data_IF_188815493489
#
_entry.id   IF_188815493489
#
_cell.length_a   1.000
_cell.length_b   1.000
_cell.length_c   1.000
_cell.angle_alpha   90.00
_cell.angle_beta   90.00
_cell.angle_gamma   90.00
#
_symmetry.space_group_name_H-M   'P 1'
#
loop_
_entity.id
_entity.type
_entity.pdbx_description
1 polymer ?
#
# COMPACT_ATOMS: atom_id res chain seq x y z
N UNK A 1 4.75 38.12 -19.54
CA UNK A 1 4.62 37.20 -21.06
C UNK A 1 5.77 35.89 -20.55
N UNK A 2 5.03 35.17 -20.09
CA UNK A 2 4.95 33.77 -20.48
C UNK A 2 4.06 32.57 -20.03
N UNK A 3 3.34 31.68 -21.51
CA UNK A 3 2.33 31.31 -21.23
C UNK A 3 2.68 29.99 -20.39
N UNK A 4 2.09 29.57 -19.15
CA UNK A 4 2.14 27.77 -18.70
C UNK A 4 1.26 27.26 -19.21
N UNK A 5 1.96 26.55 -20.42
CA UNK A 5 1.02 25.74 -21.24
C UNK A 5 0.60 24.57 -20.27
N UNK A 6 -1.21 24.96 -20.42
CA UNK A 6 -1.91 23.80 -19.90
C UNK A 6 -1.48 22.39 -20.35
N UNK A 7 -1.17 21.45 -19.53
CA UNK A 7 -1.17 20.25 -19.97
C UNK A 7 -2.43 19.32 -20.11
N UNK A 8 -3.27 18.95 -21.19
CA UNK A 8 -3.95 18.31 -20.79
C UNK A 8 -4.53 16.90 -19.64
N UNK A 9 -5.47 17.13 -19.10
CA UNK A 9 -5.99 16.31 -17.78
C UNK A 9 -5.58 15.10 -18.43
N UNK A 10 -4.79 14.07 -18.19
CA UNK A 10 -5.12 12.77 -17.97
C UNK A 10 -6.13 12.23 -17.47
N UNK A 11 -7.19 11.56 -18.10
CA UNK A 11 -8.40 11.08 -17.35
C UNK A 11 -8.20 10.22 -16.16
N UNK A 12 -7.68 11.19 -15.11
CA UNK A 12 -8.16 10.59 -14.05
C UNK A 12 -9.11 10.20 -13.22
N UNK A 13 -9.66 8.92 -13.85
CA UNK A 13 -11.14 8.48 -13.64
C UNK A 13 -11.13 8.57 -12.04
N UNK A 14 -12.16 9.10 -11.45
CA UNK A 14 -12.11 9.57 -10.01
C UNK A 14 -12.56 8.58 -9.52
N UNK A 15 -12.33 7.61 -8.67
CA UNK A 15 -12.75 6.57 -8.10
C UNK A 15 -14.34 6.43 -7.73
N UNK A 16 -15.12 7.79 -7.35
CA UNK A 16 -16.25 8.22 -7.22
C UNK A 16 -17.15 8.29 -8.76
N UNK A 17 -16.29 8.56 -9.99
CA UNK A 17 -17.21 8.47 -11.20
C UNK A 17 -17.76 7.03 -11.59
N UNK A 18 -16.85 5.98 -10.91
CA UNK A 18 -16.72 4.83 -10.86
C UNK A 18 -18.23 3.98 -10.48
N UNK A 19 -18.11 5.12 -9.36
CA UNK A 19 -19.37 4.57 -7.88
C UNK A 19 -21.07 5.24 -9.25
N UNK A 20 -20.56 5.95 -9.73
CA UNK A 20 -22.10 6.78 -9.93
C UNK A 20 -22.55 6.01 -11.37
N UNK A 21 -21.40 5.36 -12.13
CA UNK A 21 -21.51 4.87 -13.46
C UNK A 21 -22.46 3.56 -13.44
N UNK A 22 -22.00 2.73 -12.39
CA UNK A 22 -22.29 1.48 -12.57
C UNK A 22 -23.79 1.40 -11.33
N UNK A 23 -24.20 2.38 -11.03
CA UNK A 23 -25.51 2.91 -10.73
C UNK A 23 -26.55 3.61 -11.89
N UNK A 24 -26.12 3.78 -12.90
CA UNK A 24 -26.57 4.77 -13.55
C UNK A 24 -28.04 3.64 -14.79
N UNK A 25 -27.33 2.77 -15.38
CA UNK A 25 -27.95 1.99 -16.23
C UNK A 25 -29.43 0.86 -15.38
N UNK A 26 -30.64 2.22 -15.98
CA UNK A 26 -32.14 1.72 -16.00
C UNK A 26 -32.99 0.99 -15.01
N UNK A 27 -33.85 2.12 -13.96
CA UNK A 27 -34.99 1.90 -14.15
C UNK A 27 -35.71 3.04 -14.00
N UNK A 28 -36.02 3.34 -15.22
CA UNK A 28 -37.04 4.53 -15.13
C UNK A 28 -38.36 4.31 -14.39
N UNK A 29 -39.02 4.23 -12.87
CA UNK A 29 -39.59 4.53 -11.87
C UNK A 29 -41.15 5.31 -12.51
N UNK A 30 -41.77 4.03 -13.66
CA UNK A 30 -43.04 4.26 -13.61
C UNK A 30 -43.88 4.71 -13.14
N UNK A 31 -44.47 5.23 -12.31
CA UNK A 31 -45.64 5.78 -11.45
C UNK A 31 -46.93 4.88 -11.32
N UNK A 32 -47.16 3.65 -10.36
CA UNK A 32 -48.21 3.22 -10.34
C UNK A 32 -49.06 3.72 -9.19
N UNK A 33 -50.24 3.81 -8.82
CA UNK A 33 -50.66 4.38 -7.66
C UNK A 33 -51.59 3.52 -7.26
N UNK A 34 -51.61 4.21 -5.49
CA UNK A 34 -51.78 3.25 -4.40
C UNK A 34 -53.28 2.95 -4.62
N UNK A 35 -53.43 1.13 -4.19
CA UNK A 35 -54.44 0.58 -3.13
C UNK A 35 -54.91 1.17 -1.64
N UNK A 36 -56.16 1.34 -1.93
CA UNK A 36 -56.87 2.12 -0.50
C UNK A 36 -56.84 0.62 1.09
N UNK A 37 -57.22 1.19 1.94
CA UNK A 37 -56.59 0.27 2.80
C UNK A 37 -58.29 -0.53 3.17
N UNK A 38 -58.19 -1.97 3.54
CA UNK A 38 -59.80 -2.65 4.11
C UNK A 38 -59.48 -2.48 4.68
N UNK A 39 -60.58 -3.02 5.73
CA UNK A 39 -61.56 -2.46 7.02
C UNK A 39 -61.33 -3.85 7.99
N UNK A 40 -60.99 -3.47 8.92
CA UNK A 40 -60.85 -4.60 10.79
C UNK A 40 -62.08 -5.60 10.45
N UNK A 41 -61.16 -6.63 10.87
CA UNK A 41 -62.66 -7.57 11.87
C UNK A 41 -61.05 -8.60 13.12
N UNK A 42 -61.58 -7.72 14.18
CA UNK A 42 -61.37 -8.92 15.42
C UNK A 42 -62.38 -10.01 15.64
N UNK A 43 -62.19 -10.80 16.35
CA UNK A 43 -61.46 -10.90 17.56
C UNK A 43 -60.89 -12.74 17.81
N UNK A 44 -59.95 -12.44 18.72
CA UNK A 44 -60.53 -14.01 20.12
C UNK A 44 -59.33 -14.04 20.78
N UNK A 45 -59.64 -14.18 21.77
CA UNK A 45 -58.25 -14.26 22.97
C UNK A 45 -58.22 -15.76 23.33
N UNK A 46 -56.52 -16.35 23.38
CA UNK A 46 -56.50 -17.18 24.19
C UNK A 46 -55.04 -17.10 24.93
N UNK A 47 -54.64 -16.93 26.38
CA UNK A 47 -53.80 -16.44 26.78
C UNK A 47 -52.76 -17.97 27.11
N UNK A 48 -51.37 -17.67 26.92
CA UNK A 48 -50.77 -18.57 27.24
C UNK A 48 -49.43 -17.28 27.45
N UNK A 49 -48.70 -17.41 28.40
CA UNK A 49 -48.08 -16.61 29.04
C UNK A 49 -45.88 -16.83 27.87
N UNK A 50 -45.44 -15.65 28.33
CA UNK A 50 -44.34 -15.52 27.64
C UNK A 50 -43.39 -15.44 28.81
N UNK A 51 -42.16 -17.20 28.35
CA UNK A 51 -41.40 -17.23 28.76
C UNK A 51 -39.89 -16.22 28.32
N UNK A 52 -39.73 -15.71 29.17
CA UNK A 52 -38.20 -14.68 29.29
C UNK A 52 -36.91 -15.67 28.85
N UNK A 53 -36.45 -15.44 27.97
CA UNK A 53 -35.43 -16.41 27.25
C UNK A 53 -34.59 -15.33 28.05
N UNK A 54 -33.55 -15.61 29.19
CA UNK A 54 -32.33 -15.14 29.95
C UNK A 54 -31.10 -15.65 29.11
N UNK A 55 -30.44 -14.54 28.91
CA UNK A 55 -29.19 -14.84 28.16
C UNK A 55 -27.94 -16.49 28.97
N UNK A 56 -27.52 -17.13 28.69
CA UNK A 56 -26.97 -18.12 28.85
C UNK A 56 -25.32 -17.11 28.66
N UNK A 57 -24.76 -16.65 30.28
CA UNK A 57 -23.85 -16.41 30.16
C UNK A 57 -22.95 -17.50 30.76
N UNK A 58 -21.68 -18.11 30.01
CA UNK A 58 -20.80 -18.64 30.46
C UNK A 58 -19.81 -18.65 32.10
N UNK A 59 -20.43 -18.72 32.98
CA UNK A 59 -19.34 -18.36 33.81
C UNK A 59 -18.75 -19.71 34.86
N UNK A 60 -17.39 -19.73 34.70
CA UNK A 60 -16.42 -21.07 35.17
C UNK A 60 -17.35 -21.82 36.30
N UNK A 61 -17.37 -22.69 36.40
CA UNK A 61 -17.47 -23.61 37.87
C UNK A 61 -17.46 -25.19 37.19
N UNK A 62 -16.79 -26.17 37.26
CA UNK A 62 -15.67 -26.39 38.73
C UNK A 62 -15.05 -28.08 38.13
N UNK A 63 -13.84 -28.17 39.02
CA UNK A 63 -13.37 -29.48 39.26
C UNK A 63 -14.33 -30.45 39.74
N UNK A 64 -14.34 -31.52 39.10
CA UNK A 64 -14.94 -32.79 39.49
C UNK A 64 -14.19 -33.96 38.43
N UNK A 65 -13.18 -34.44 39.10
CA UNK A 65 -12.17 -35.85 39.23
C UNK A 65 -12.97 -36.80 38.71
N UNK A 66 -13.46 -37.70 37.33
CA UNK A 66 -14.08 -39.01 37.23
C UNK A 66 -12.84 -39.26 36.24
N UNK A 67 -12.62 -40.34 36.84
CA UNK A 67 -11.69 -41.62 35.67
C UNK A 67 -12.35 -41.84 34.61
N UNK A 68 -12.18 -41.43 33.18
CA UNK A 68 -12.09 -41.72 31.83
C UNK A 68 -11.12 -41.18 30.91
N UNK A 69 -10.54 -41.76 30.04
CA UNK A 69 -9.33 -42.08 29.17
C UNK A 69 -9.63 -40.78 28.61
N UNK A 70 -8.20 -39.78 28.86
CA UNK A 70 -8.08 -38.81 27.72
C UNK A 70 -8.07 -38.69 26.61
N UNK A 71 -9.48 -37.89 25.76
CA UNK A 71 -8.88 -37.88 24.29
C UNK A 71 -7.48 -38.12 24.13
N UNK A 72 -7.50 -38.29 23.24
CA UNK A 72 -5.99 -38.59 22.64
C UNK A 72 -5.24 -37.18 21.95
N UNK A 73 -4.22 -36.33 22.58
CA UNK A 73 -3.47 -35.21 21.91
C UNK A 73 -3.51 -35.42 20.23
N UNK A 74 -4.16 -34.52 19.53
CA UNK A 74 -3.91 -34.24 18.20
C UNK A 74 -2.98 -34.91 17.50
N UNK A 75 -2.88 -35.81 16.84
CA UNK A 75 -2.19 -36.32 16.33
C UNK A 75 -1.16 -35.29 15.21
N UNK A 76 -0.02 -34.72 14.94
CA UNK A 76 0.34 -34.20 14.29
C UNK A 76 0.26 -34.54 13.15
N UNK A 77 -0.74 -33.70 12.08
CA UNK A 77 -1.05 -34.19 10.98
C UNK A 77 0.68 -34.40 9.82
N UNK A 78 1.42 -34.12 10.23
CA UNK A 78 2.92 -34.24 9.18
C UNK A 78 3.90 -34.98 9.94
N UNK A 79 4.23 -36.02 10.07
CA UNK A 79 5.39 -36.22 10.83
C UNK A 79 6.68 -35.46 11.28
N UNK A 80 7.38 -35.48 11.87
CA UNK A 80 8.90 -34.51 11.93
C UNK A 80 9.75 -35.49 11.03
N UNK A 81 9.47 -36.77 10.40
CA UNK A 81 10.25 -37.45 9.78
C UNK A 81 9.52 -36.61 7.93
N UNK A 82 8.26 -36.35 7.80
CA UNK A 82 7.83 -36.08 6.87
C UNK A 82 8.49 -34.60 6.03
N UNK A 83 8.72 -33.95 7.17
CA UNK A 83 9.79 -32.96 7.16
C UNK A 83 11.34 -32.85 6.75
N UNK A 84 12.12 -34.06 6.77
CA UNK A 84 13.03 -33.86 6.75
C UNK A 84 13.36 -34.16 5.14
N UNK A 85 12.60 -34.63 4.26
CA UNK A 85 13.10 -33.91 2.47
C UNK A 85 12.22 -33.47 2.04
N UNK A 86 11.91 -32.58 1.33
CA UNK A 86 11.41 -31.69 0.13
C UNK A 86 9.95 -32.37 -0.55
N UNK A 87 10.52 -33.75 -1.08
CA UNK A 87 9.79 -34.54 -2.07
C UNK A 87 8.77 -35.76 -1.45
N UNK A 88 9.13 -35.87 0.04
CA UNK A 88 8.17 -36.63 0.47
C UNK A 88 7.30 -35.81 1.38
N UNK A 89 7.21 -34.53 1.48
CA UNK A 89 6.55 -33.34 2.10
C UNK A 89 5.43 -33.18 1.02
N UNK A 90 5.69 -33.52 -0.41
CA UNK A 90 5.10 -32.96 -1.41
C UNK A 90 4.31 -34.11 -1.74
N UNK A 91 4.39 -35.32 -1.65
CA UNK A 91 3.59 -36.12 -1.91
C UNK A 91 2.78 -36.43 -0.75
N UNK A 92 3.23 -36.44 0.54
CA UNK A 92 2.23 -36.38 1.91
C UNK A 92 1.58 -35.17 1.82
N UNK A 93 1.77 -34.26 1.66
CA UNK A 93 0.82 -32.70 0.95
C UNK A 93 -0.07 -33.27 0.08
N UNK A 94 0.18 -33.93 -1.21
CA UNK A 94 -0.77 -33.96 -2.32
C UNK A 94 -1.56 -35.28 -1.83
N UNK A 95 -0.93 -36.34 -1.28
CA UNK A 95 -2.07 -37.59 -0.33
C UNK A 95 -2.80 -36.97 0.69
N UNK A 96 -2.91 -36.46 1.15
CA UNK A 96 -3.67 -35.52 2.51
C UNK A 96 -4.55 -34.21 2.40
N UNK A 97 -4.15 -33.48 1.71
CA UNK A 97 -5.28 -32.20 0.55
C UNK A 97 -5.92 -32.43 -0.23
N UNK A 98 -5.02 -33.27 -1.42
CA UNK A 98 -5.35 -33.55 -2.91
C UNK A 98 -6.11 -34.77 -3.35
N UNK A 99 -6.07 -36.25 -2.43
CA UNK A 99 -6.31 -37.39 -3.17
C UNK A 99 -7.62 -37.42 -2.23
N UNK A 100 -7.49 -36.78 -1.21
CA UNK A 100 -8.77 -36.79 -0.28
C UNK A 100 -9.50 -36.31 -0.66
N UNK A 101 -9.92 -35.08 -1.69
CA UNK A 101 -10.31 -33.73 -2.50
C UNK A 101 -11.00 -34.51 -3.77
N UNK A 102 -10.72 -35.93 -4.29
CA UNK A 102 -10.72 -36.34 -5.79
C UNK A 102 -11.37 -37.64 -5.43
N UNK A 103 -11.57 -38.09 -4.44
CA UNK A 103 -12.17 -39.24 -3.78
C UNK A 103 -13.77 -39.14 -3.73
N UNK A 104 -14.18 -40.40 -3.00
CA UNK A 104 -15.88 -40.71 -3.18
C UNK A 104 -16.35 -39.86 -2.29
N UNK A 105 -16.19 -39.30 -1.44
CA UNK A 105 -16.36 -38.44 -0.46
C UNK A 105 -15.41 -37.20 -0.39
N UNK A 106 -15.81 -35.86 -1.27
CA UNK A 106 -14.95 -34.87 -1.49
C UNK A 106 -14.86 -33.75 -0.27
N UNK A 107 -13.91 -34.52 0.47
CA UNK A 107 -14.04 -33.48 1.74
C UNK A 107 -12.64 -32.51 1.69
N UNK A 108 -13.57 -31.05 1.56
CA UNK A 108 -13.10 -29.60 1.49
C UNK A 108 -12.03 -29.21 2.23
N UNK A 109 -10.53 -29.39 1.93
CA UNK A 109 -9.49 -28.98 3.46
C UNK A 109 -9.64 -27.79 4.41
N UNK A 110 -9.60 -28.31 5.20
CA UNK A 110 -9.91 -27.27 5.78
C UNK A 110 -8.96 -25.87 6.26
N UNK A 111 -9.14 -24.83 6.54
CA UNK A 111 -8.02 -23.83 6.87
C UNK A 111 -6.76 -23.96 7.53
N UNK A 112 -6.89 -24.90 8.92
CA UNK A 112 -5.81 -25.33 9.82
C UNK A 112 -5.21 -26.26 8.91
N UNK A 113 -5.70 -27.51 8.02
CA UNK A 113 -4.84 -28.09 7.78
C UNK A 113 -3.95 -27.55 6.24
N UNK A 114 -4.19 -26.67 5.89
CA UNK A 114 -3.58 -25.49 5.00
C UNK A 114 -2.55 -25.12 5.62
N UNK A 115 -2.67 -24.40 6.74
CA UNK A 115 -1.63 -23.44 7.84
C UNK A 115 -1.08 -24.72 8.19
N UNK A 116 -1.48 -25.72 8.72
CA UNK A 116 -0.39 -26.89 9.20
C UNK A 116 0.41 -26.75 8.16
N UNK A 117 0.12 -27.58 6.70
CA UNK A 117 1.13 -27.34 5.65
C UNK A 117 2.13 -26.27 5.67
N UNK A 118 1.52 -25.15 5.51
CA UNK A 118 2.64 -24.24 5.80
C UNK A 118 3.46 -24.11 6.71
N UNK A 119 3.01 -24.39 7.64
CA UNK A 119 4.13 -24.19 9.38
C UNK A 119 4.83 -25.29 9.02
N UNK A 120 4.84 -26.90 8.16
CA UNK A 120 5.49 -27.30 7.91
C UNK A 120 6.67 -27.12 6.87
N UNK A 121 6.50 -26.56 5.85
CA UNK A 121 7.28 -25.78 4.89
C UNK A 121 8.10 -25.09 5.74
N UNK A 122 7.63 -23.88 6.62
CA UNK A 122 8.45 -22.94 7.24
C UNK A 122 9.38 -24.18 8.24
N UNK A 123 9.38 -24.95 8.54
CA UNK A 123 9.95 -25.49 9.03
C UNK A 123 10.98 -26.32 8.73
N UNK A 124 10.98 -26.79 7.19
CA UNK A 124 11.40 -27.49 6.43
C UNK A 124 12.91 -26.20 5.62
N UNK A 125 11.99 -25.14 5.78
CA UNK A 125 12.48 -23.87 4.91
C UNK A 125 14.22 -23.76 5.83
N UNK A 126 13.52 -23.78 6.91
CA UNK A 126 13.96 -22.93 8.52
C UNK A 126 15.49 -23.98 8.29
N UNK A 127 15.52 -25.15 8.03
CA UNK A 127 16.45 -26.37 8.11
C UNK A 127 17.30 -26.41 6.54
N UNK A 128 16.56 -26.03 5.69
CA UNK A 128 17.58 -25.70 4.35
C UNK A 128 18.55 -24.72 4.79
N UNK A 129 20.34 -24.42 4.62
CA UNK A 129 20.92 -23.29 4.67
C UNK A 129 20.30 -22.26 3.24
N UNK A 130 20.29 -21.59 3.33
CA UNK A 130 20.03 -20.55 2.15
C UNK A 130 21.08 -20.83 0.81
N UNK A 131 20.52 -21.05 -0.13
CA UNK A 131 21.53 -21.13 -1.47
C UNK A 131 22.49 -20.51 -1.56
N UNK A 132 24.03 -20.86 -1.40
CA UNK A 132 25.08 -19.99 -1.34
C UNK A 132 25.16 -19.62 -3.02
N UNK A 133 24.67 -18.27 -3.54
CA UNK A 133 24.60 -17.73 -4.82
C UNK A 133 25.59 -18.52 -5.67
N UNK A 134 25.41 -19.48 -6.47
CA UNK A 134 25.57 -20.10 -7.69
C UNK A 134 26.61 -18.76 -8.15
N UNK A 135 28.04 -19.16 -7.91
CA UNK A 135 29.50 -18.92 -8.22
C UNK A 135 29.31 -19.37 -9.83
N UNK A 136 28.71 -19.16 -10.99
CA UNK A 136 28.83 -19.46 -12.02
C UNK A 136 30.35 -20.16 -12.05
N UNK A 137 30.71 -21.34 -12.37
CA UNK A 137 31.72 -21.81 -12.67
C UNK A 137 32.11 -21.65 -14.54
N UNK A 138 32.69 -20.12 -14.14
CA UNK A 138 33.47 -19.71 -15.36
C UNK A 138 34.49 -21.02 -15.89
N UNK A 139 34.48 -21.76 -16.78
CA UNK A 139 35.76 -22.24 -17.05
C UNK A 139 36.81 -21.08 -16.95
N UNK A 140 37.73 -21.17 -16.01
CA UNK A 140 39.08 -20.42 -15.75
C UNK A 140 39.66 -19.46 -16.89
N UNK A 141 39.08 -18.46 -17.28
CA UNK A 141 39.38 -17.75 -18.51
C UNK A 141 40.71 -17.31 -18.10
N UNK A 142 41.97 -17.66 -19.13
CA UNK A 142 43.42 -17.42 -18.65
C UNK A 142 43.22 -15.70 -18.95
N UNK A 143 44.16 -14.84 -18.58
CA UNK A 143 44.14 -13.26 -18.69
C UNK A 143 44.59 -13.33 -19.64
N UNK A 144 44.86 -13.98 -20.62
CA UNK A 144 45.53 -13.32 -22.25
C UNK A 144 44.85 -13.56 -22.87
N UNK A 145 43.69 -14.17 -22.64
CA UNK A 145 42.35 -14.15 -23.51
C UNK A 145 41.77 -12.40 -23.76
N UNK A 146 41.29 -11.75 -22.69
CA UNK A 146 40.54 -11.10 -22.10
C UNK A 146 42.00 -9.80 -22.59
N UNK A 147 43.35 -9.91 -23.41
CA UNK A 147 43.74 -8.39 -24.10
C UNK A 147 44.07 -9.03 -25.71
N UNK A 148 44.05 -10.37 -26.01
CA UNK A 148 43.27 -10.19 -27.66
C UNK A 148 42.53 -10.14 -28.18
N UNK A 149 41.46 -9.90 -27.14
CA UNK A 149 40.35 -8.72 -27.42
C UNK A 149 40.08 -7.65 -27.58
N UNK A 150 41.47 -7.30 -27.56
CA UNK A 150 41.52 -5.72 -27.38
C UNK A 150 42.47 -4.88 -28.40
N UNK A 151 43.27 -6.34 -29.40
CA UNK A 151 44.17 -5.96 -30.39
C UNK A 151 43.82 -6.43 -31.62
N UNK A 152 42.84 -5.47 -32.14
CA UNK A 152 42.67 -6.09 -33.61
C UNK A 152 43.61 -5.51 -34.86
N UNK A 153 44.04 -6.32 -35.37
CA UNK A 153 45.25 -6.33 -36.17
C UNK A 153 44.45 -5.78 -37.69
N UNK A 154 44.88 -4.75 -38.27
CA UNK A 154 44.52 -3.89 -39.25
C UNK A 154 44.40 -5.12 -40.45
N UNK A 155 43.49 -4.72 -41.04
CA UNK A 155 43.09 -5.24 -42.97
C UNK A 155 42.45 -3.58 -43.72
N UNK A 156 43.90 -3.72 -44.70
CA UNK A 156 43.98 -2.41 -45.35
C UNK A 156 42.78 -2.09 -46.28
N UNK A 157 42.63 -0.94 -46.29
CA UNK A 157 42.44 0.10 -47.89
C UNK A 157 41.41 1.24 -47.30
N UNK A 158 41.51 2.60 -47.65
CA UNK A 158 40.75 3.74 -47.96
C UNK A 158 40.85 4.73 -47.05
N UNK A 159 41.92 6.18 -46.86
CA UNK A 159 41.73 7.12 -46.40
C UNK A 159 41.71 8.13 -47.69
N UNK A 160 41.10 10.16 -47.75
CA UNK A 160 40.64 10.09 -46.33
C UNK A 160 39.67 11.18 -46.69
N UNK A 161 39.32 11.75 -45.37
CA UNK A 161 38.89 13.10 -45.25
C UNK A 161 38.38 13.68 -43.99
N UNK A 162 38.95 14.62 -43.34
CA UNK A 162 38.44 15.02 -42.54
C UNK A 162 36.81 15.70 -42.46
N UNK A 163 36.45 15.92 -41.32
CA UNK A 163 35.67 17.27 -40.45
C UNK A 163 35.44 16.63 -39.19
N UNK A 164 35.66 17.92 -38.24
CA UNK A 164 34.60 17.91 -36.91
C UNK A 164 33.66 18.13 -37.51
N UNK A 165 32.62 18.24 -36.55
CA UNK A 165 31.22 18.82 -35.84
C UNK A 165 30.22 17.47 -35.64
N UNK A 166 29.97 18.26 -33.70
CA UNK A 166 29.26 17.37 -33.11
C UNK A 166 28.05 17.99 -33.40
N UNK A 167 27.07 16.98 -32.97
CA UNK A 167 26.48 16.40 -31.55
C UNK A 167 26.04 14.90 -31.33
N UNK A 168 26.38 14.73 -30.10
CA UNK A 168 25.93 13.47 -29.36
C UNK A 168 24.60 13.16 -29.25
N UNK A 169 23.95 12.73 -30.13
CA UNK A 169 22.55 11.98 -29.33
C UNK A 169 22.40 10.53 -28.57
N UNK A 170 21.54 10.69 -27.61
CA UNK A 170 21.57 9.13 -27.16
C UNK A 170 21.36 7.51 -27.47
N UNK A 171 22.18 7.12 -27.33
CA UNK A 171 22.05 5.57 -27.66
C UNK A 171 20.83 4.92 -27.37
N UNK A 172 19.72 5.07 -28.30
CA UNK A 172 18.44 4.42 -27.82
C UNK A 172 18.49 2.70 -27.65
N UNK A 173 19.07 2.35 -26.41
CA UNK A 173 19.03 0.82 -26.23
C UNK A 173 17.82 -0.18 -26.99
N UNK A 174 17.98 -1.10 -27.77
CA UNK A 174 16.85 -1.49 -28.23
C UNK A 174 16.15 -2.54 -27.32
N UNK A 175 14.61 -2.58 -27.57
CA UNK A 175 13.48 -3.48 -26.81
C UNK A 175 13.79 -4.66 -26.14
N UNK A 176 14.44 -5.01 -26.86
CA UNK A 176 14.76 -6.60 -27.46
C UNK A 176 15.89 -6.82 -25.89
N UNK A 177 16.37 -6.38 -25.67
CA UNK A 177 17.53 -6.42 -24.61
C UNK A 177 16.78 -6.06 -23.29
N UNK A 178 16.30 -5.64 -22.94
CA UNK A 178 15.38 -4.36 -22.24
C UNK A 178 13.92 -5.78 -21.31
N UNK A 179 13.51 -6.69 -22.49
CA UNK A 179 12.72 -7.42 -22.48
C UNK A 179 13.41 -8.72 -22.53
N UNK A 180 14.67 -9.58 -22.43
CA UNK A 180 15.14 -10.45 -22.56
C UNK A 180 15.69 -10.16 -20.73
N UNK A 181 15.99 -8.54 -19.91
CA UNK A 181 16.91 -9.37 -19.01
C UNK A 181 15.24 -8.99 -18.18
N UNK A 182 14.26 -8.78 -18.42
CA UNK A 182 12.70 -8.68 -17.53
C UNK A 182 12.43 -10.22 -17.28
N UNK A 183 12.65 -11.19 -19.08
CA UNK A 183 12.20 -12.60 -18.49
C UNK A 183 13.22 -13.38 -17.51
N UNK A 184 14.56 -12.90 -17.69
CA UNK A 184 15.89 -13.41 -17.26
C UNK A 184 15.58 -13.14 -15.58
N UNK A 185 14.87 -11.75 -14.91
CA UNK A 185 14.46 -11.47 -13.80
C UNK A 185 13.35 -11.82 -13.43
N UNK A 186 12.28 -12.52 -14.11
CA UNK A 186 11.13 -12.94 -13.67
C UNK A 186 11.31 -14.97 -14.01
N UNK A 187 12.28 -14.98 -14.74
CA UNK A 187 12.77 -16.64 -14.62
C UNK A 187 13.77 -16.97 -13.76
N UNK A 188 14.08 -15.71 -12.62
CA UNK A 188 15.19 -16.73 -10.90
C UNK A 188 14.36 -17.86 -11.06
N UNK A 189 15.35 -18.72 -10.81
CA UNK A 189 14.98 -19.95 -10.58
C UNK A 189 14.41 -20.06 -9.30
N UNK A 190 12.88 -20.34 -9.31
CA UNK A 190 12.02 -20.34 -8.13
C UNK A 190 12.19 -21.45 -6.95
N UNK A 191 12.32 -20.84 -6.21
CA UNK A 191 12.96 -21.92 -5.02
C UNK A 191 12.07 -23.41 -4.99
N UNK A 192 12.20 -24.29 -5.33
CA UNK A 192 11.32 -25.20 -5.47
C UNK A 192 10.11 -25.57 -4.07
N UNK A 193 10.36 -24.83 -2.97
CA UNK A 193 9.54 -25.06 -1.94
C UNK A 193 8.84 -23.80 -2.12
N UNK A 194 8.50 -22.52 -2.44
CA UNK A 194 8.08 -21.51 -3.35
C UNK A 194 7.27 -22.33 -4.19
N UNK A 195 7.36 -23.08 -4.96
CA UNK A 195 6.93 -23.45 -6.42
C UNK A 195 5.83 -24.36 -5.52
N UNK A 196 5.99 -25.65 -4.73
CA UNK A 196 5.12 -26.27 -3.82
C UNK A 196 3.89 -25.72 -3.12
N UNK A 197 4.42 -24.57 -2.61
CA UNK A 197 3.68 -23.53 -2.07
C UNK A 197 2.75 -22.88 -2.90
N UNK A 198 3.28 -22.12 -4.23
CA UNK A 198 2.42 -21.73 -5.11
C UNK A 198 1.28 -22.59 -5.47
N UNK A 199 1.70 -23.92 -6.08
CA UNK A 199 0.88 -25.07 -6.83
C UNK A 199 0.02 -25.29 -5.24
N UNK A 200 -0.35 -25.59 -3.84
CA UNK A 200 -1.05 -25.19 -2.94
C UNK A 200 -1.88 -24.25 -3.28
N UNK A 201 -1.46 -23.11 -3.16
CA UNK A 201 -2.33 -21.99 -3.19
C UNK A 201 -3.20 -21.60 -4.68
N UNK A 202 -2.49 -22.13 -5.86
CA UNK A 202 -3.62 -21.91 -6.81
C UNK A 202 -5.13 -22.58 -7.06
N UNK A 203 -4.65 -24.39 -6.12
CA UNK A 203 -5.86 -25.08 -6.13
C UNK A 203 -7.00 -24.58 -6.20
N UNK A 204 -8.27 -24.85 -6.82
CA UNK A 204 -9.37 -24.35 -6.89
C UNK A 204 -9.93 -24.21 -5.42
N UNK A 205 -9.94 -25.71 -4.66
CA UNK A 205 -11.01 -25.82 -3.71
C UNK A 205 -10.22 -25.44 -2.44
N UNK A 206 -8.91 -24.35 -2.50
CA UNK A 206 -8.51 -24.10 -1.25
C UNK A 206 -8.78 -22.26 -1.14
N UNK A 207 -9.68 -22.27 0.22
CA UNK A 207 -9.67 -20.69 0.17
C UNK A 207 -8.64 -20.14 0.70
N UNK A 208 -8.11 -19.02 0.67
CA UNK A 208 -6.96 -18.32 0.83
C UNK A 208 -7.71 -17.27 1.97
N UNK A 209 -7.47 -17.30 2.58
CA UNK A 209 -7.56 -16.64 4.25
C UNK A 209 -6.88 -15.37 4.08
N UNK A 210 -6.67 -14.71 4.81
CA UNK A 210 -6.00 -13.59 5.30
C UNK A 210 -4.85 -14.42 6.17
N UNK A 211 -5.06 -15.47 7.42
CA UNK A 211 -3.90 -16.18 7.19
C UNK A 211 -3.30 -16.83 6.87
N UNK A 212 -3.41 -17.71 6.24
CA UNK A 212 -2.69 -18.52 5.35
C UNK A 212 -1.64 -17.31 4.30
N UNK A 213 -1.85 -16.51 3.96
CA UNK A 213 -1.47 -15.47 3.34
C UNK A 213 -0.61 -14.85 3.85
N UNK A 214 -0.47 -14.81 5.43
CA UNK A 214 0.37 -14.14 6.54
C UNK A 214 1.39 -14.94 6.42
N UNK A 215 1.14 -16.47 6.36
CA UNK A 215 2.18 -17.49 6.68
C UNK A 215 2.79 -17.76 5.24
N UNK A 216 2.18 -17.60 3.73
CA UNK A 216 2.73 -17.90 2.59
C UNK A 216 4.26 -16.35 2.90
N UNK A 217 3.43 -15.33 3.08
CA UNK A 217 4.68 -14.16 3.40
C UNK A 217 5.84 -14.34 3.85
N UNK A 218 5.53 -15.07 5.24
CA UNK A 218 6.22 -15.55 6.27
C UNK A 218 7.33 -16.57 5.41
N UNK A 219 6.67 -17.59 4.80
CA UNK A 219 7.81 -18.09 3.90
C UNK A 219 8.54 -17.50 3.11
N UNK A 220 7.79 -17.07 1.88
CA UNK A 220 8.57 -16.11 1.38
C UNK A 220 9.48 -15.14 2.23
N UNK A 221 9.97 -14.70 3.17
CA UNK A 221 10.76 -13.97 4.02
C UNK A 221 11.49 -15.06 4.70
N UNK A 222 11.44 -16.05 4.75
CA UNK A 222 12.44 -16.81 4.95
C UNK A 222 13.41 -17.60 4.14
N UNK A 223 12.83 -17.86 2.82
CA UNK A 223 13.52 -18.16 1.69
C UNK A 223 14.33 -16.69 0.75
N UNK A 224 13.88 -15.89 1.24
CA UNK A 224 14.16 -14.05 0.43
C UNK A 224 13.88 -14.57 -1.04
N UNK A 225 12.85 -14.83 -1.24
CA UNK A 225 12.72 -14.98 -2.34
C UNK A 225 11.03 -14.14 -2.64
N UNK A 226 11.08 -13.00 -3.36
CA UNK A 226 9.25 -12.22 -3.86
C UNK A 226 9.22 -12.74 -4.87
N UNK A 227 9.40 -13.41 -5.86
CA UNK A 227 9.20 -13.59 -7.54
C UNK A 227 7.40 -14.38 -7.51
N UNK A 228 6.92 -15.05 -6.99
CA UNK A 228 5.45 -14.92 -6.77
C UNK A 228 4.34 -14.49 -5.77
N UNK A 229 4.74 -13.48 -5.30
CA UNK A 229 4.35 -12.56 -4.11
C UNK A 229 3.36 -12.05 -4.92
N UNK A 230 4.00 -11.09 -5.94
CA UNK A 230 2.58 -10.53 -7.19
C UNK A 230 1.43 -11.03 -7.48
N UNK A 231 2.24 -12.19 -8.14
CA UNK A 231 0.88 -13.33 -8.77
C UNK A 231 -0.32 -14.02 -7.34
N UNK A 232 0.39 -14.22 -6.26
CA UNK A 232 -0.33 -14.54 -4.94
C UNK A 232 -1.18 -13.71 -4.62
N UNK A 233 -1.09 -12.29 -4.31
CA UNK A 233 -1.82 -11.15 -3.73
C UNK A 233 -2.81 -11.22 -5.06
N UNK A 234 -2.71 -10.89 -5.83
CA UNK A 234 -3.74 -10.94 -7.29
C UNK A 234 -4.85 -11.95 -7.37
N UNK A 235 -4.26 -13.45 -7.15
CA UNK A 235 -4.92 -14.58 -6.67
C UNK A 235 -5.82 -14.09 -5.53
N UNK A 236 -5.57 -13.85 -4.43
CA UNK A 236 -5.72 -13.60 -3.18
C UNK A 236 -7.39 -12.64 -3.66
N UNK A 237 -7.16 -11.46 -4.51
CA UNK A 237 -8.21 -10.63 -5.22
C UNK A 237 -9.49 -11.62 -5.76
N UNK A 238 -9.02 -12.21 -6.79
CA UNK A 238 -9.37 -12.77 -7.79
C UNK A 238 -9.96 -14.33 -7.57
N UNK A 239 -9.13 -15.19 -6.89
CA UNK A 239 -9.79 -16.44 -7.02
C UNK A 239 -10.96 -16.83 -6.73
N UNK A 240 -11.71 -17.58 -7.56
CA UNK A 240 -12.83 -18.46 -7.99
C UNK A 240 -12.54 -19.67 -6.66
N UNK A 241 -13.69 -19.88 -6.03
CA UNK A 241 -13.49 -20.79 -4.74
C UNK A 241 -14.71 -21.81 -4.64
N UNK A 242 -14.91 -22.99 -4.68
CA UNK A 242 -15.82 -24.10 -4.83
C UNK A 242 -15.97 -24.43 -3.85
N UNK A 243 -17.17 -24.08 -2.71
CA UNK A 243 -17.31 -24.33 -1.69
C UNK A 243 -18.16 -26.16 -1.63
N UNK A 244 -18.35 -26.26 -2.68
CA UNK A 244 -19.12 -27.87 -2.90
C UNK A 244 -18.84 -27.83 -4.30
N UNK A 245 -17.71 -29.64 -4.49
CA UNK A 245 -17.72 -29.76 -5.54
C UNK A 245 -18.60 -29.78 -6.81
N UNK A 246 -20.27 -29.55 -6.23
CA UNK A 246 -21.57 -30.03 -6.38
C UNK A 246 -21.74 -28.89 -7.50
N UNK A 247 -21.19 -27.34 -6.88
CA UNK A 247 -21.42 -26.21 -7.57
C UNK A 247 -20.64 -25.66 -8.02
N UNK A 248 -20.69 -24.59 -9.33
CA UNK A 248 -19.77 -23.89 -9.85
C UNK A 248 -18.98 -23.19 -9.04
N UNK A 249 -17.63 -22.84 -9.35
CA UNK A 249 -16.64 -21.97 -8.72
C UNK A 249 -17.51 -20.26 -8.37
N UNK A 250 -17.38 -19.89 -7.48
CA UNK A 250 -18.03 -18.65 -7.57
C UNK A 250 -17.06 -17.75 -7.31
N UNK A 251 -16.59 -16.82 -8.33
CA UNK A 251 -16.05 -15.58 -8.61
C UNK A 251 -15.76 -14.37 -7.33
N UNK A 252 -14.87 -14.25 -6.33
CA UNK A 252 -15.49 -13.58 -5.70
C UNK A 252 -15.34 -12.12 -6.31
N UNK A 253 -16.01 -10.87 -5.35
CA UNK A 253 -15.24 -9.68 -5.88
C UNK A 253 -14.39 -9.00 -5.71
N UNK A 254 -13.36 -8.72 -6.45
CA UNK A 254 -12.06 -8.29 -6.53
C UNK A 254 -11.98 -6.55 -5.29
N UNK A 255 -13.34 -5.59 -5.45
CA UNK A 255 -13.30 -4.53 -4.97
C UNK A 255 -13.76 -5.02 -3.49
N UNK A 256 -13.89 -5.98 -3.01
CA UNK A 256 -14.85 -6.19 -1.99
C UNK A 256 -14.08 -5.55 -0.62
N UNK A 257 -14.66 -5.21 0.43
CA UNK A 257 -13.87 -4.75 1.96
C UNK A 257 -12.97 -6.04 2.50
N UNK A 258 -13.90 -7.15 2.40
CA UNK A 258 -13.55 -8.45 3.11
C UNK A 258 -12.14 -8.73 2.57
N UNK A 259 -11.73 -8.86 1.25
CA UNK A 259 -10.61 -8.97 -0.11
C UNK A 259 -9.86 -8.05 0.32
N UNK A 260 -9.91 -7.59 1.08
CA UNK A 260 -8.45 -6.59 1.56
C UNK A 260 -7.51 -6.57 2.38
N UNK A 261 -6.23 -6.88 1.70
CA UNK A 261 -5.18 -7.30 2.39
C UNK A 261 -4.82 -6.42 3.44
N UNK A 262 -4.08 -6.53 4.23
CA UNK A 262 -3.90 -5.94 6.00
C UNK A 262 -2.54 -5.24 5.90
N UNK A 263 -2.26 -4.02 6.52
CA UNK A 263 -1.43 -3.40 6.17
C UNK A 263 0.18 -4.30 6.51
N UNK A 264 0.00 -4.56 7.97
CA UNK A 264 0.84 -5.54 8.39
C UNK A 264 1.51 -6.57 7.24
N UNK A 265 0.13 -7.16 6.35
CA UNK A 265 0.86 -8.40 5.63
C UNK A 265 1.75 -7.74 4.25
N UNK A 266 1.36 -6.44 4.02
CA UNK A 266 1.54 -5.96 2.99
C UNK A 266 3.22 -5.20 3.32
N UNK A 267 3.41 -4.80 4.44
CA UNK A 267 4.55 -4.06 4.51
C UNK A 267 5.47 -5.31 4.87
N UNK A 268 5.28 -6.70 5.53
CA UNK A 268 5.94 -7.43 5.68
C UNK A 268 6.38 -8.06 3.90
N UNK A 269 5.72 -8.28 3.23
CA UNK A 269 5.51 -8.50 1.93
C UNK A 269 6.54 -7.47 1.27
N UNK A 270 6.66 -6.10 1.51
CA UNK A 270 7.48 -5.47 0.82
C UNK A 270 8.79 -5.94 1.50
N UNK A 271 8.86 -6.17 2.90
CA UNK A 271 10.32 -6.28 2.88
C UNK A 271 10.80 -7.20 2.77
N UNK A 272 10.35 -8.34 2.10
CA UNK A 272 10.80 -9.59 1.60
C UNK A 272 11.51 -9.15 -0.25
N UNK A 273 10.45 -7.95 -0.79
CA UNK A 273 11.37 -7.65 -2.17
C UNK A 273 12.32 -6.55 -1.57
N UNK A 274 12.22 -5.75 -0.67
CA UNK A 274 13.80 -5.15 -0.48
C UNK A 274 14.44 -6.00 -0.13
N UNK A 275 14.54 -7.08 0.27
CA UNK A 275 15.84 -7.74 0.76
C UNK A 275 16.01 -8.48 -0.67
N UNK A 276 15.17 -8.96 -1.41
CA UNK A 276 16.34 -9.21 -2.76
C UNK A 276 16.36 -8.64 -3.55
N UNK A 277 16.26 -7.07 -3.37
CA UNK A 277 16.88 -5.75 -3.88
C UNK A 277 15.93 -5.96 -5.65
N UNK A 278 14.65 -6.22 -5.91
CA UNK A 278 13.86 -6.03 -6.54
C UNK A 278 12.92 -4.96 -6.58
N UNK A 279 13.20 -3.75 -7.19
CA UNK A 279 12.14 -2.46 -6.97
C UNK A 279 11.14 -2.79 -8.05
N UNK A 280 11.40 -3.14 -9.34
CA UNK A 280 9.71 -3.40 -10.01
C UNK A 280 8.76 -4.28 -9.07
N UNK A 281 9.07 -5.58 -8.57
CA UNK A 281 8.18 -6.01 -7.85
C UNK A 281 7.94 -5.76 -6.49
N UNK A 282 8.74 -4.55 -5.92
CA UNK A 282 8.08 -4.23 -4.37
C UNK A 282 7.33 -3.13 -4.87
N UNK A 283 7.46 -2.41 -5.98
CA UNK A 283 6.16 -1.70 -7.25
C UNK A 283 5.20 -2.20 -7.13
N UNK A 284 4.85 -3.37 -7.92
CA UNK A 284 4.11 -4.41 -8.20
C UNK A 284 2.99 -4.91 -6.74
N UNK A 285 4.31 -4.85 -5.66
CA UNK A 285 3.17 -5.13 -4.01
C UNK A 285 2.27 -4.03 -4.00
N UNK A 286 2.92 -3.09 -3.82
CA UNK A 286 2.38 -1.65 -3.58
C UNK A 286 0.73 -1.73 -4.05
N UNK A 287 0.82 -1.87 -5.43
CA UNK A 287 -0.34 -1.71 -6.62
C UNK A 287 -1.36 -2.90 -6.30
N UNK A 288 -1.08 -3.98 -5.86
CA UNK A 288 -1.97 -4.97 -5.52
C UNK A 288 -2.46 -5.20 -4.43
N UNK A 289 -2.05 -4.38 -3.47
CA UNK A 289 -2.15 -3.82 -2.11
C UNK A 289 -2.96 -2.98 -1.57
N UNK A 290 -2.09 -1.44 -1.42
CA UNK A 290 -2.57 -0.32 -1.20
C UNK A 290 -3.54 0.10 -1.79
N UNK A 291 -3.23 0.02 -3.31
CA UNK A 291 -3.63 1.01 -4.27
C UNK A 291 -5.50 0.25 -4.96
N UNK A 292 -5.15 -1.15 -4.30
CA UNK A 292 -6.26 -1.53 -4.41
C UNK A 292 -7.52 -0.86 -3.77
N UNK A 293 -8.69 -1.04 -4.55
CA UNK A 293 -10.29 -0.42 -4.42
C UNK A 293 -10.85 -1.16 -2.98
N UNK A 294 -10.17 -2.74 -2.88
CA UNK A 294 -10.57 -3.15 -1.69
C UNK A 294 -10.06 -2.36 -0.16
N UNK A 295 -9.01 -2.22 -0.53
CA UNK A 295 -8.19 -1.54 0.71
C UNK A 295 -8.55 0.05 1.23
N UNK A 296 -9.07 0.47 0.01
CA UNK A 296 -9.52 2.10 0.52
C UNK A 296 -10.95 2.04 0.99
N UNK A 297 -12.07 0.70 0.53
CA UNK A 297 -13.24 0.35 0.80
C UNK A 297 -13.46 0.04 2.35
N UNK A 298 -12.10 -1.21 2.83
CA UNK A 298 -11.79 -1.35 4.27
C UNK A 298 -11.52 -0.03 5.32
N UNK A 299 -11.20 0.34 4.54
CA UNK A 299 -10.12 1.79 5.35
C UNK A 299 -11.61 2.09 5.83
N UNK A 300 -12.48 2.88 4.81
CA UNK A 300 -13.91 3.22 5.13
C UNK A 300 -14.64 2.77 5.72
N UNK A 301 -14.40 1.30 5.61
CA UNK A 301 -16.15 0.82 7.10
C UNK A 301 -14.79 0.41 8.15
N UNK A 302 -13.60 0.33 8.54
CA UNK A 302 -13.15 -0.12 9.43
C UNK A 302 -12.60 1.71 10.35
N UNK A 303 -12.16 2.42 9.53
CA UNK A 303 -11.86 3.78 10.23
C UNK A 303 -13.19 4.79 10.17
N UNK A 304 -13.69 5.29 8.78
CA UNK A 304 -14.37 6.31 8.98
C UNK A 304 -15.51 6.20 9.45
N UNK A 305 -16.11 4.88 9.41
CA UNK A 305 -17.82 4.66 10.19
C UNK A 305 -17.65 4.89 11.43
N UNK A 306 -16.63 3.70 12.05
CA UNK A 306 -16.83 4.07 13.48
C UNK A 306 -16.59 5.35 14.14
N UNK A 307 -15.64 5.94 13.95
CA UNK A 307 -15.43 7.65 13.84
C UNK A 307 -16.84 8.19 13.52
N UNK A 308 -17.44 8.34 12.59
CA UNK A 308 -18.54 9.19 11.86
C UNK A 308 -19.86 9.10 13.33
N UNK A 309 -19.99 7.50 13.28
CA UNK A 309 -21.02 6.88 14.16
C UNK A 309 -20.39 7.34 16.12
N UNK A 310 -19.18 7.34 15.98
CA UNK A 310 -19.34 8.27 17.60
C UNK A 310 -19.33 9.55 17.63
N UNK A 311 -18.86 10.34 16.48
CA UNK A 311 -18.97 11.86 16.64
C UNK A 311 -20.62 11.96 16.52
N UNK A 312 -21.88 10.95 15.82
CA UNK A 312 -23.13 11.06 15.57
C UNK A 312 -23.55 10.82 16.96
N UNK A 313 -23.45 10.01 17.36
CA UNK A 313 -23.58 9.95 18.81
C UNK A 313 -23.58 10.60 19.82
N UNK A 314 -22.83 11.93 19.43
CA UNK A 314 -22.54 13.10 20.88
C UNK A 314 -23.80 13.98 21.09
N UNK A 315 -24.36 14.12 20.11
CA UNK A 315 -25.59 14.78 20.13
C UNK A 315 -26.73 14.31 21.11
N UNK A 316 -26.69 13.27 21.39
CA UNK A 316 -27.53 12.48 21.86
C UNK A 316 -27.31 12.90 23.41
N UNK A 317 -26.03 12.12 23.91
CA UNK A 317 -25.37 12.63 24.89
C UNK A 317 -25.63 13.50 25.49
N UNK A 318 -25.33 14.75 24.92
CA UNK A 318 -25.21 16.16 24.92
C UNK A 318 -26.76 16.69 25.64
N UNK A 319 -27.50 16.30 24.80
CA UNK A 319 -29.06 16.30 25.15
C UNK A 319 -29.18 15.60 26.45
N UNK A 320 -28.90 14.50 26.59
CA UNK A 320 -29.22 14.02 27.99
C UNK A 320 -28.59 14.30 29.33
N UNK A 321 -27.48 14.81 28.82
CA UNK A 321 -26.28 15.66 29.97
C UNK A 321 -27.40 16.89 30.22
N UNK A 322 -27.52 17.98 29.48
CA UNK A 322 -28.36 19.09 29.51
C UNK A 322 -29.41 19.06 30.14
N UNK A 323 -30.56 17.51 30.09
CA UNK A 323 -31.58 17.37 30.63
C UNK A 323 -31.64 17.29 32.39
N UNK A 324 -30.01 16.35 32.40
CA UNK A 324 -29.89 15.90 33.59
C UNK A 324 -29.21 17.79 34.44
N UNK A 325 -28.51 18.26 34.04
CA UNK A 325 -28.26 19.75 34.15
C UNK A 325 -29.54 20.58 34.71
N UNK A 326 -30.31 20.44 34.15
CA UNK A 326 -31.95 21.27 34.43
C UNK A 326 -32.33 21.25 35.75
N UNK A 327 -32.12 19.71 35.76
CA UNK A 327 -33.04 19.48 37.01
C UNK A 327 -32.32 19.79 38.66
N UNK A 328 -31.16 20.87 38.27
CA UNK A 328 -30.51 21.48 39.45
C UNK A 328 -30.72 23.01 39.78
N UNK A 329 -31.72 23.66 37.92
CA UNK A 329 -31.58 24.97 38.34
C UNK A 329 -33.27 25.35 38.34
N UNK A 330 -33.60 26.16 39.59
CA UNK A 330 -34.79 26.64 39.49
C UNK A 330 -35.04 27.90 39.70
N UNK A 331 -34.22 28.45 38.82
CA UNK A 331 -34.40 30.08 38.24
C UNK A 331 -35.41 29.81 36.87
N UNK A 332 -35.17 29.31 36.12
CA UNK A 332 -35.64 28.82 34.74
C UNK A 332 -36.76 27.79 34.12
N UNK A 333 -37.40 28.04 33.69
CA UNK A 333 -38.44 26.85 33.39
C UNK A 333 -37.45 25.60 32.38
N UNK A 334 -37.43 24.42 33.03
CA UNK A 334 -36.90 23.42 32.84
C UNK A 334 -36.41 23.31 31.24
N UNK A 335 -37.37 23.52 30.15
CA UNK A 335 -37.41 23.99 28.53
C UNK A 335 -36.53 24.71 28.08
N UNK A 336 -36.10 25.60 28.54
CA UNK A 336 -35.04 27.01 28.61
C UNK A 336 -33.85 26.44 29.00
N UNK A 337 -33.66 26.15 29.71
CA UNK A 337 -32.87 25.93 30.91
C UNK A 337 -32.17 24.76 30.02
N UNK A 338 -32.72 23.48 29.50
CA UNK A 338 -32.04 22.72 29.25
C UNK A 338 -31.56 22.94 27.33
N UNK A 339 -32.47 23.84 26.63
CA UNK A 339 -32.03 24.30 25.34
C UNK A 339 -31.17 25.10 25.61
N UNK A 340 -30.70 26.08 26.58
CA UNK A 340 -29.66 26.93 26.34
C UNK A 340 -28.56 26.23 26.48
N UNK A 341 -28.35 25.17 27.58
CA UNK A 341 -27.25 24.09 27.75
C UNK A 341 -26.91 23.01 27.25
N UNK A 342 -27.76 22.56 26.36
CA UNK A 342 -27.65 21.90 25.20
C UNK A 342 -26.81 22.92 23.79
N UNK A 343 -27.38 24.24 23.59
CA UNK A 343 -26.41 24.78 22.47
C UNK A 343 -24.88 25.49 23.13
N UNK A 344 -24.80 25.50 24.28
CA UNK A 344 -23.76 26.03 25.11
C UNK A 344 -22.84 24.68 24.43
N UNK A 345 -23.17 23.64 25.00
CA UNK A 345 -22.08 22.24 25.02
C UNK A 345 -22.12 22.01 23.12
N UNK A 346 -23.15 21.92 22.52
CA UNK A 346 -22.59 21.64 21.00
C UNK A 346 -22.00 22.93 20.43
N UNK A 347 -22.00 23.69 20.81
CA UNK A 347 -21.11 24.56 20.88
C UNK A 347 -19.35 24.53 21.07
N UNK A 348 -19.33 24.33 21.94
CA UNK A 348 -17.90 24.14 22.46
C UNK A 348 -17.66 22.58 21.62
N UNK A 349 -18.78 21.58 21.43
CA UNK A 349 -18.59 20.28 20.85
C UNK A 349 -17.83 20.68 19.09
N UNK A 350 -18.68 21.53 18.72
CA UNK A 350 -18.68 21.57 16.70
C UNK A 350 -17.15 22.26 17.32
N UNK A 351 -16.98 23.28 17.82
CA UNK A 351 -16.14 24.27 17.92
C UNK A 351 -14.43 23.68 18.05
N UNK A 352 -14.06 22.56 19.09
CA UNK A 352 -13.51 21.58 19.57
C UNK A 352 -13.17 20.42 18.56
N UNK A 353 -14.56 19.62 17.92
CA UNK A 353 -14.28 18.66 17.02
C UNK A 353 -13.54 19.23 15.67
N UNK A 354 -13.83 20.63 15.46
CA UNK A 354 -13.31 21.02 14.35
C UNK A 354 -12.14 21.43 14.09
N UNK A 355 -11.49 21.92 15.54
CA UNK A 355 -10.27 22.17 15.85
C UNK A 355 -9.28 20.63 15.69
N UNK A 356 -10.26 19.62 16.66
CA UNK A 356 -9.73 18.30 16.42
C UNK A 356 -9.49 17.58 15.16
N UNK A 357 -10.32 17.67 14.22
CA UNK A 357 -10.75 17.35 12.75
C UNK A 357 -9.43 17.77 11.85
N UNK A 358 -8.98 19.30 12.24
CA UNK A 358 -7.77 20.05 11.44
C UNK A 358 -6.66 19.17 12.01
N UNK A 359 -6.93 19.24 13.22
CA UNK A 359 -5.39 18.31 13.66
C UNK A 359 -4.56 16.88 13.30
N UNK A 360 -6.13 16.34 13.12
CA UNK A 360 -6.32 14.58 12.55
C UNK A 360 -5.90 14.63 10.89
N UNK A 361 -6.34 15.32 9.96
CA UNK A 361 -6.31 15.56 8.76
C UNK A 361 -5.15 16.09 8.09
N UNK A 362 -4.29 17.13 9.06
CA UNK A 362 -2.81 17.34 8.93
C UNK A 362 -1.88 16.76 10.03
N UNK A 363 -2.17 15.69 10.34
CA UNK A 363 -1.23 14.82 11.13
C UNK A 363 -0.36 13.90 10.28
N UNK A 364 1.13 14.22 10.32
CA UNK A 364 1.75 14.06 9.09
C UNK A 364 2.91 13.43 9.74
N UNK A 365 2.79 11.85 10.43
CA UNK A 365 3.49 11.09 11.34
C UNK A 365 4.76 10.36 10.51
N UNK A 366 4.87 10.25 8.83
CA UNK A 366 5.86 9.56 8.57
C UNK A 366 6.12 9.45 7.08
N UNK A 367 6.61 11.17 6.73
CA UNK A 367 7.39 12.19 5.82
C UNK A 367 8.60 11.87 6.01
N UNK A 368 9.71 11.06 5.43
CA UNK A 368 10.88 10.87 5.96
C UNK A 368 11.68 11.81 4.36
N UNK A 369 11.05 11.36 3.55
CA UNK A 369 11.14 10.64 1.86
C UNK A 369 10.14 11.43 1.10
N UNK A 370 8.88 10.92 0.90
CA UNK A 370 7.79 10.94 0.24
C UNK A 370 7.35 12.16 0.86
N UNK A 371 6.64 13.13 -0.37
CA UNK A 371 5.73 13.90 0.24
C UNK A 371 4.95 14.33 -1.00
N UNK A 372 3.66 14.57 -0.59
CA UNK A 372 2.31 15.18 -1.23
C UNK A 372 2.68 15.93 -2.41
N UNK A 373 2.49 16.12 -3.64
CA UNK A 373 2.57 17.15 -4.48
C UNK A 373 1.73 18.61 -3.56
N UNK A 374 2.01 19.61 -3.66
CA UNK A 374 0.85 20.69 -3.24
C UNK A 374 0.07 20.81 -3.85
N UNK A 375 -1.27 20.70 -3.74
CA UNK A 375 -2.46 20.99 -4.33
C UNK A 375 -3.39 19.49 -4.18
N UNK A 376 -2.78 18.32 -3.77
CA UNK A 376 -3.36 17.44 -3.61
C UNK A 376 -4.41 17.38 -2.55
N UNK A 377 -5.63 17.10 -2.62
CA UNK A 377 -6.67 16.99 -1.69
C UNK A 377 -6.81 16.47 -0.65
N UNK A 378 -7.06 16.85 0.88
CA UNK A 378 -6.51 15.99 2.31
C UNK A 378 -6.78 14.74 2.27
N UNK A 379 -8.79 14.71 1.82
CA UNK A 379 -9.19 13.13 1.42
C UNK A 379 -8.33 12.68 0.30
N UNK A 380 -8.10 12.63 -0.74
CA UNK A 380 -6.69 11.64 -1.23
C UNK A 380 -5.43 11.60 -0.59
N UNK A 381 -4.98 12.81 0.06
CA UNK A 381 -4.21 12.19 1.08
C UNK A 381 -4.38 11.02 2.20
N UNK A 382 -5.53 11.14 2.54
CA UNK A 382 -6.00 10.39 3.38
C UNK A 382 -6.07 9.04 3.27
N UNK A 383 -7.04 8.63 1.89
CA UNK A 383 -6.68 7.13 1.16
C UNK A 383 -5.25 6.53 0.95
N UNK A 384 -4.43 7.26 0.45
CA UNK A 384 -3.56 6.89 -0.18
C UNK A 384 -1.98 6.90 0.75
N UNK A 385 -2.34 7.38 2.32
CA UNK A 385 -1.64 7.46 3.42
C UNK A 385 -0.53 5.96 3.56
N UNK A 386 -1.17 5.18 3.41
CA UNK A 386 -0.71 3.83 3.82
C UNK A 386 0.13 3.79 2.70
N UNK A 387 -0.29 3.77 1.15
CA UNK A 387 0.44 3.58 -0.05
C UNK A 387 1.83 4.40 0.15
N UNK A 388 1.72 5.90 0.58
CA UNK A 388 2.53 6.96 0.95
C UNK A 388 4.06 6.37 1.55
N UNK A 389 3.47 5.50 2.83
CA UNK A 389 3.98 4.80 3.70
C UNK A 389 5.12 3.95 3.20
N UNK A 390 4.37 3.01 2.63
CA UNK A 390 5.06 1.80 1.92
C UNK A 390 6.01 2.34 1.03
N UNK A 391 6.14 3.62 -0.18
CA UNK A 391 6.70 4.21 -1.38
C UNK A 391 7.72 4.28 -0.25
N UNK A 392 7.99 5.31 0.46
CA UNK A 392 8.55 5.94 1.59
C UNK A 392 9.89 4.82 2.40
N UNK A 393 9.17 3.51 2.55
CA UNK A 393 9.91 2.53 2.48
C UNK A 393 11.08 2.19 2.03
N UNK A 394 10.52 1.81 0.55
CA UNK A 394 11.19 2.00 -0.54
C UNK A 394 11.93 2.83 -1.12
N UNK A 395 11.76 3.84 -0.45
CA UNK A 395 12.81 5.07 -0.99
C UNK A 395 13.95 5.06 -0.12
N UNK A 396 13.74 4.71 1.38
CA UNK A 396 14.72 4.50 1.79
C UNK A 396 15.58 3.60 2.06
N UNK A 397 15.04 2.41 1.28
CA UNK A 397 15.76 0.94 1.55
C UNK A 397 16.56 0.85 0.08
N UNK A 398 16.31 1.95 -0.96
CA UNK A 398 17.14 2.08 -2.49
C UNK A 398 17.85 3.22 -2.38
N UNK A 399 17.30 4.28 -1.72
CA UNK A 399 18.43 5.55 -1.81
C UNK A 399 18.98 5.35 -0.25
N UNK A 400 20.19 6.49 -0.67
CA UNK A 400 20.75 6.68 0.17
C UNK A 400 20.25 7.40 1.86
N UNK A 401 20.60 6.64 2.92
CA UNK A 401 19.87 6.50 4.14
C UNK A 401 20.35 8.39 5.33
N UNK A 402 21.64 8.72 4.92
CA UNK A 402 22.42 9.71 4.92
C UNK A 402 21.26 11.06 4.55
N UNK A 403 21.25 11.76 5.10
CA UNK A 403 20.62 13.20 4.72
C UNK A 403 20.54 14.13 3.64
N UNK A 404 21.78 14.42 3.96
CA UNK A 404 22.91 14.96 3.15
C UNK A 404 23.16 14.76 1.62
N UNK A 405 22.88 13.58 1.52
CA UNK A 405 23.33 12.41 0.14
C UNK A 405 22.23 12.81 -0.66
N UNK A 406 20.49 12.78 0.49
CA UNK A 406 19.65 12.53 -0.25
C UNK A 406 19.59 13.32 -1.60
N UNK A 407 18.70 13.17 -2.79
CA UNK A 407 18.65 13.63 -4.00
C UNK A 407 19.98 13.81 -4.66
N UNK A 408 21.21 13.05 -4.73
CA UNK A 408 21.56 12.17 -5.72
C UNK A 408 22.08 11.46 -5.81
N UNK A 409 21.10 10.31 -6.08
CA UNK A 409 20.59 9.42 -6.47
C UNK A 409 20.27 9.60 -8.04
N UNK A 410 21.16 8.27 -8.53
CA UNK A 410 20.83 8.56 -10.27
C UNK A 410 20.90 6.78 -10.40
N UNK A 411 20.08 6.78 -11.04
CA UNK A 411 20.23 5.33 -11.54
C UNK A 411 18.23 4.98 -12.06
N UNK A 412 18.30 4.14 -13.36
CA UNK A 412 17.02 3.41 -13.87
C UNK A 412 15.98 3.46 -12.79
N UNK A 413 16.40 2.45 -11.44
CA UNK A 413 15.29 2.03 -10.73
C UNK A 413 14.79 3.03 -9.70
N UNK A 414 15.82 3.98 -9.45
CA UNK A 414 15.76 5.54 -8.88
C UNK A 414 14.63 6.61 -9.60
N UNK A 415 14.87 6.75 -11.11
CA UNK A 415 14.16 7.01 -12.43
C UNK A 415 12.57 6.55 -11.67
N UNK A 416 12.75 5.37 -11.91
CA UNK A 416 11.25 4.59 -12.29
C UNK A 416 10.58 4.40 -10.82
N UNK A 417 10.67 4.51 -9.88
CA UNK A 417 10.33 5.27 -8.45
C UNK A 417 10.06 6.15 -8.56
N UNK A 418 10.56 7.85 -8.59
CA UNK A 418 10.39 8.94 -8.87
C UNK A 418 8.85 9.19 -9.96
N UNK A 419 9.40 8.53 -11.03
CA UNK A 419 8.44 8.36 -12.05
C UNK A 419 7.13 7.80 -11.36
N UNK A 420 7.08 6.50 -11.15
CA UNK A 420 5.84 5.79 -10.41
C UNK A 420 5.41 6.76 -9.13
N UNK A 421 6.17 7.05 -8.14
CA UNK A 421 5.50 8.07 -7.06
C UNK A 421 5.04 9.61 -8.17
N UNK A 422 5.39 10.19 -8.86
CA UNK A 422 5.11 11.29 -9.48
C UNK A 422 3.69 11.00 -9.99
N UNK A 423 3.07 10.01 -10.63
CA UNK A 423 1.99 9.67 -11.40
C UNK A 423 0.72 9.74 -10.46
N UNK A 424 1.01 9.30 -9.07
CA UNK A 424 0.13 8.97 -7.71
C UNK A 424 0.11 10.74 -7.07
N UNK A 425 0.81 11.51 -7.36
CA UNK A 425 0.79 12.82 -6.68
C UNK A 425 1.75 12.36 -5.44
N UNK A 426 2.87 12.42 -5.57
CA UNK A 426 3.93 12.19 -4.68
C UNK A 426 5.14 12.95 -5.10
N UNK A 427 5.64 13.11 -4.21
CA UNK A 427 7.16 14.23 -4.45
C UNK A 427 8.33 13.05 -3.80
N UNK A 428 9.56 12.84 -4.20
CA UNK A 428 10.57 11.84 -3.63
C UNK A 428 11.99 12.93 -3.71
N UNK A 429 12.00 13.46 -2.26
CA UNK A 429 13.23 14.45 -1.98
C UNK A 429 12.50 15.74 -2.50
N UNK A 430 11.25 16.47 -1.32
CA UNK A 430 11.39 17.76 -1.63
C UNK A 430 12.17 18.57 -1.46
N UNK A 431 12.43 19.80 -1.96
CA UNK A 431 13.56 20.82 -1.42
C UNK A 431 12.98 20.69 0.22
N UNK A 432 12.52 20.69 0.53
CA UNK A 432 11.93 20.83 2.04
C UNK A 432 12.51 20.08 3.10
N UNK A 433 13.15 18.97 2.45
CA UNK A 433 13.24 17.82 3.23
C UNK A 433 15.23 17.21 2.68
N UNK A 434 15.68 17.97 2.25
CA UNK A 434 16.88 18.11 1.57
C UNK A 434 17.98 18.77 2.97
N UNK A 435 18.23 18.05 3.92
CA UNK A 435 19.01 18.81 4.93
C UNK A 435 20.48 19.04 3.93
N UNK A 436 20.59 20.25 3.70
CA UNK A 436 21.82 21.05 3.32
C UNK A 436 21.62 21.85 1.53
N UNK A 437 20.57 21.26 1.45
CA UNK A 437 20.10 22.36 -0.07
C UNK A 437 19.52 23.27 0.10
N UNK A 438 18.71 23.59 1.13
CA UNK A 438 18.76 24.96 1.88
C UNK A 438 19.51 25.48 2.65
N UNK A 439 20.53 25.15 3.03
CA UNK A 439 21.48 25.68 3.50
C UNK A 439 22.81 26.06 2.09
N UNK A 440 22.44 25.54 0.84
CA UNK A 440 23.71 26.08 0.08
C UNK A 440 22.69 26.97 -0.68
N UNK A 441 21.51 27.12 -1.16
CA UNK A 441 20.68 27.43 -1.74
C UNK A 441 20.90 29.02 -0.63
N UNK A 442 20.69 29.29 0.73
CA UNK A 442 20.96 30.13 1.39
C UNK A 442 22.11 30.88 1.43
N UNK A 443 22.94 30.17 1.29
CA UNK A 443 24.60 29.91 1.16
C UNK A 443 24.95 30.60 0.16
N UNK A 444 23.99 29.94 -1.14
CA UNK A 444 24.33 30.69 -2.63
C UNK A 444 23.37 32.15 -2.79
N UNK A 445 21.98 32.32 -1.92
CA UNK A 445 21.52 33.60 -1.85
C UNK A 445 22.24 34.76 -0.86
N UNK A 446 23.16 34.20 0.09
CA UNK A 446 24.21 34.96 0.74
C UNK A 446 25.15 35.48 -0.49
N UNK A 447 25.75 34.16 -0.95
CA UNK A 447 26.74 34.82 -1.58
C UNK A 447 26.69 36.25 -3.04
N UNK A 448 25.21 35.66 -3.41
CA UNK A 448 24.66 36.91 -4.63
C UNK A 448 24.41 37.65 -4.43
N UNK A 449 23.57 38.19 -2.90
CA UNK A 449 23.53 39.49 -2.75
C UNK A 449 24.77 40.30 -2.07
N UNK A 450 25.88 39.02 -1.77
CA UNK A 450 27.22 39.91 -1.23
C UNK A 450 27.69 40.14 -2.59
N UNK A 451 27.57 39.66 -4.04
CA UNK A 451 28.13 39.75 -5.48
C UNK A 451 27.06 41.21 -6.16
N UNK A 452 26.21 41.24 -5.45
CA UNK A 452 24.86 42.00 -5.50
C UNK A 452 25.89 43.58 -5.12
N UNK A 453 26.23 43.59 -3.66
CA UNK A 453 26.55 44.43 -3.08
C UNK A 453 27.94 44.85 -3.72
N UNK A 454 28.81 44.22 -4.05
CA UNK A 454 29.86 44.31 -4.14
C UNK A 454 29.46 45.41 -5.82
N UNK A 455 28.87 44.97 -6.58
CA UNK A 455 28.79 45.74 -7.68
C UNK A 455 28.19 47.44 -7.77
N UNK A 456 27.24 47.33 -6.25
CA UNK A 456 26.38 48.48 -6.02
C UNK A 456 27.86 49.13 -5.98
N UNK A 457 28.74 48.76 -5.05
CA UNK A 457 30.06 49.79 -4.08
C UNK A 457 30.49 50.43 -5.65
N UNK A 458 30.82 48.85 -6.53
CA UNK A 458 31.23 49.02 -7.60
C UNK A 458 31.07 50.40 -8.90
N UNK A 459 29.95 50.31 -8.70
CA UNK A 459 28.94 51.33 -9.65
C UNK A 459 28.93 52.40 -8.93
N UNK A 460 28.42 52.68 -7.88
CA UNK A 460 29.37 54.11 -7.05
C UNK A 460 30.19 54.63 -6.88
N UNK A 461 31.48 53.46 -7.17
CA UNK A 461 33.23 54.60 -7.12
C UNK A 461 33.40 54.81 -8.71
N UNK A 462 32.59 54.46 -9.48
CA UNK A 462 32.76 54.54 -11.00
C UNK A 462 31.66 55.74 -11.51
N UNK A 463 30.83 56.29 -10.94
CA UNK A 463 29.70 57.49 -10.77
C UNK A 463 30.57 58.53 -10.24
N UNK A 464 32.11 58.61 -10.00
CA UNK A 464 32.86 59.91 -9.55
C UNK A 464 32.36 61.02 -10.72
N UNK A 465 31.90 62.03 -9.70
CA UNK A 465 31.15 63.53 -10.45
C UNK A 465 32.33 63.65 -11.59
N UNK A 466 31.93 63.65 -13.49
CA UNK A 466 32.38 65.03 -14.16
C UNK A 466 32.57 66.32 -13.39
N UNK A 467 33.83 67.04 -13.14
CA UNK A 467 34.26 67.86 -12.88
C UNK A 467 33.36 69.17 -13.54
N UNK A 468 32.31 69.40 -13.30
CA UNK A 468 31.42 70.44 -14.49
C UNK A 468 32.66 71.70 -14.39
N UNK A 469 33.28 71.53 -15.50
CA UNK A 469 33.70 72.87 -15.81
C UNK A 469 33.05 74.38 -16.14
N UNK A 470 33.40 74.72 -14.91
CA UNK A 470 32.83 76.59 -15.35
C UNK A 470 32.59 77.05 -16.17
N UNK A 471 31.14 76.76 -17.21
CA UNK A 471 31.56 77.88 -17.86
C UNK A 471 31.59 79.55 -17.22
N UNK A 472 31.90 80.51 -17.48
CA UNK A 472 31.90 81.78 -17.23
C UNK A 472 31.33 82.12 -18.24
N UNK A 473 30.03 83.44 -17.94
CA UNK A 473 28.95 83.74 -18.75
C UNK A 473 29.51 85.46 -19.17
N UNK A 474 29.73 85.27 -20.67
CA UNK A 474 29.89 86.21 -21.76
C UNK A 474 28.95 87.30 -21.50
N UNK A 475 28.67 88.73 -21.35
CA UNK A 475 27.89 89.51 -21.03
C UNK A 475 26.19 89.54 -22.04
N UNK A 476 25.30 90.74 -21.28
CA UNK A 476 25.04 92.05 -21.63
C UNK A 476 25.09 92.69 -20.40
#
# INVERSE_FOLDING_TARGET
>A
MQLAARRPAAKALCLFCSFRSVHSSSRRLALRPIPRPIALRGPTTSGRPFELAKGIRYGSSEAAKSDAPAPPPPSPLYSLEDTRSQARLFEAINEKLFLQTIGDNPKIPRETEVILAFKALQRLAASYPAPKPQTSSSPKANPNDAILSLTGAPTANGSPKTNYNLPTEPVEQSPETIEAEKEAKLNAPVHPLMDIAYHIIIHPYIFISPKILTEYIKLAAILKDPSTIPSVLKLYANKAVTYDPSKPPRKPNPNAAKNAISFETARDALQVAISAKNMPLALEIIDNTMSATAWCRRKLWTKFIPFTAGAGAVPVALWRLSDWIAQFQEQWMHEKAVAYAFIGFMTYYICTGSLGMIALLTWNDHMIRVNWIPGVFMRERWFMEEQRALTDRVAMAWGYQEPHKRGLESGWEWEMLRHWAGVRGMIIDSSEMVEGREMSAEKDAERLAAQDSLLARLKLKLAKPEKKKARKPLFA
#
